data_IF_194395306651
#
_entry.id   IF_194395306651
#
_cell.length_a   1.000
_cell.length_b   1.000
_cell.length_c   1.000
_cell.angle_alpha   90.00
_cell.angle_beta   90.00
_cell.angle_gamma   90.00
#
_symmetry.space_group_name_H-M   'P 1'
#
loop_
_entity.id
_entity.type
_entity.pdbx_description
1 polymer ?
#
# COMPACT_ATOMS: atom_id res chain seq x y z
N UNK A 1 -21.52 14.56 10.50
CA UNK A 1 -21.35 13.26 8.96
C UNK A 1 -20.16 13.66 8.47
N UNK A 2 -18.67 13.36 8.54
CA UNK A 2 -17.54 13.83 8.01
C UNK A 2 -17.10 12.67 6.44
N UNK A 3 -16.80 13.79 5.92
CA UNK A 3 -16.18 13.42 4.23
C UNK A 3 -14.84 12.34 4.86
N UNK A 4 -15.65 10.73 4.87
CA UNK A 4 -14.57 9.49 4.64
C UNK A 4 -13.63 10.07 3.61
N UNK A 5 -12.54 9.19 4.03
CA UNK A 5 -11.53 9.49 2.46
C UNK A 5 -10.29 8.39 2.78
N UNK A 6 -9.83 7.86 1.14
CA UNK A 6 -8.84 6.80 1.26
C UNK A 6 -8.25 7.33 0.67
N UNK A 7 -7.13 6.49 0.13
CA UNK A 7 -5.62 7.04 -1.28
C UNK A 7 -5.03 6.04 -1.66
N UNK A 8 -5.27 6.00 -3.04
CA UNK A 8 -4.46 4.42 -3.69
C UNK A 8 -3.84 4.71 -4.59
N UNK A 9 -2.90 4.52 -5.27
CA UNK A 9 -2.14 4.14 -6.16
C UNK A 9 -2.01 2.79 -7.04
N UNK A 10 -1.40 2.90 -8.14
CA UNK A 10 -1.55 2.58 -9.57
C UNK A 10 -0.04 2.51 -9.92
N UNK A 11 0.91 1.13 -10.23
CA UNK A 11 1.92 1.33 -10.99
C UNK A 11 2.07 0.53 -12.20
N UNK A 12 2.92 0.97 -13.14
CA UNK A 12 3.45 0.12 -14.16
C UNK A 12 4.90 0.24 -14.67
N UNK A 13 5.12 -0.70 -15.11
CA UNK A 13 7.43 -1.17 -15.12
C UNK A 13 7.91 -0.52 -15.93
N UNK A 14 8.61 0.06 -15.86
CA UNK A 14 10.44 -0.49 -15.94
C UNK A 14 11.65 0.57 -15.60
N UNK A 15 12.21 0.00 -14.71
CA UNK A 15 13.53 0.88 -14.61
C UNK A 15 14.79 -0.07 -13.43
N UNK A 16 16.22 0.36 -13.82
CA UNK A 16 17.05 -0.72 -13.69
C UNK A 16 17.42 0.23 -12.59
N UNK A 17 18.30 -0.48 -11.74
CA UNK A 17 19.65 0.66 -10.56
C UNK A 17 20.54 0.06 -10.82
N UNK A 18 21.61 1.25 -10.90
CA UNK A 18 23.22 1.52 -10.83
C UNK A 18 23.79 1.30 -9.33
N UNK A 19 24.78 1.05 -8.83
CA UNK A 19 25.29 0.37 -7.62
C UNK A 19 26.46 1.83 -7.10
N UNK A 20 26.38 2.10 -6.16
CA UNK A 20 27.85 1.67 -5.73
C UNK A 20 27.97 2.11 -3.82
N UNK A 21 28.32 1.96 -2.92
CA UNK A 21 29.73 0.69 -2.57
C UNK A 21 29.11 -0.20 -1.05
N UNK A 22 30.36 -0.17 -0.72
CA UNK A 22 30.54 -0.65 0.62
C UNK A 22 31.45 0.36 1.58
N UNK A 23 31.15 0.06 3.28
CA UNK A 23 32.12 0.04 4.00
C UNK A 23 31.70 -0.75 5.66
N UNK A 24 32.63 -0.82 6.27
CA UNK A 24 32.43 -2.16 7.68
C UNK A 24 32.83 -1.38 8.88
N UNK A 25 31.83 -1.20 9.88
CA UNK A 25 31.55 -1.04 11.32
C UNK A 25 30.43 -1.48 12.04
N UNK A 26 30.28 -1.52 13.35
CA UNK A 26 30.01 -2.84 14.00
C UNK A 26 28.64 -3.58 14.03
N UNK A 27 28.24 -4.60 14.31
CA UNK A 27 27.66 -5.45 14.30
C UNK A 27 25.80 -5.19 15.09
N UNK A 28 25.00 -4.05 15.63
CA UNK A 28 24.45 -3.87 15.80
C UNK A 28 23.13 -2.70 15.53
N UNK A 29 22.62 -3.19 14.84
CA UNK A 29 21.82 -2.56 13.84
C UNK A 29 20.55 -3.60 13.08
N UNK A 30 20.43 -4.93 14.07
CA UNK A 30 18.74 -5.93 13.51
C UNK A 30 18.30 -4.81 13.13
N UNK A 31 17.54 -5.16 11.49
CA UNK A 31 16.57 -4.19 10.61
C UNK A 31 15.19 -4.92 11.12
N UNK A 32 15.36 -6.06 12.42
CA UNK A 32 13.91 -6.68 12.75
C UNK A 32 13.10 -5.65 13.80
N UNK A 33 13.54 -4.31 14.06
CA UNK A 33 12.88 -3.44 14.92
C UNK A 33 12.22 -2.71 14.78
N UNK A 34 12.04 -2.46 13.02
CA UNK A 34 10.87 -2.57 12.14
C UNK A 34 9.21 -3.35 11.75
N UNK A 35 9.33 -4.04 12.11
CA UNK A 35 8.44 -5.14 12.08
C UNK A 35 8.10 -6.03 12.55
N UNK A 36 8.82 -5.98 13.96
CA UNK A 36 8.90 -6.89 15.46
C UNK A 36 8.25 -5.69 16.74
N UNK A 37 7.11 -5.89 16.64
CA UNK A 37 6.21 -4.88 17.43
C UNK A 37 5.86 -5.74 19.19
N UNK A 38 6.70 -7.14 19.03
CA UNK A 38 6.80 -7.95 20.04
C UNK A 38 5.74 -8.68 20.19
N UNK A 39 4.42 -8.41 19.16
CA UNK A 39 2.85 -9.29 19.92
C UNK A 39 3.27 -10.44 18.92
N UNK A 40 4.07 -10.68 18.09
CA UNK A 40 3.79 -12.24 17.47
C UNK A 40 4.89 -12.47 17.19
N UNK A 41 5.19 -14.64 17.95
CA UNK A 41 6.34 -14.79 18.52
C UNK A 41 6.90 -15.47 16.79
N UNK A 42 5.72 -15.53 15.72
CA UNK A 42 6.11 -16.11 14.67
C UNK A 42 5.52 -15.48 13.69
N UNK A 43 5.81 -15.46 12.19
CA UNK A 43 6.07 -14.07 11.10
C UNK A 43 6.89 -15.02 9.97
N UNK A 44 6.79 -14.36 8.79
CA UNK A 44 8.00 -13.96 7.36
C UNK A 44 9.21 -13.80 7.81
N UNK A 45 10.45 -15.11 7.51
CA UNK A 45 11.41 -14.41 8.20
C UNK A 45 12.13 -14.77 6.60
N UNK A 46 13.17 -14.07 6.51
CA UNK A 46 14.38 -14.63 5.57
C UNK A 46 15.12 -15.70 6.06
N UNK A 47 14.72 -16.76 5.24
CA UNK A 47 15.32 -18.24 5.22
C UNK A 47 17.00 -18.52 4.94
N UNK A 48 17.27 -19.07 5.96
CA UNK A 48 19.11 -19.70 5.83
C UNK A 48 18.92 -20.09 4.73
N UNK A 49 19.99 -20.36 3.47
CA UNK A 49 20.18 -21.49 2.95
C UNK A 49 20.86 -22.73 3.38
N UNK A 50 20.81 -23.75 3.41
CA UNK A 50 21.05 -24.56 3.78
C UNK A 50 20.89 -26.03 2.80
N UNK A 51 21.93 -27.26 2.78
CA UNK A 51 21.68 -28.67 1.89
C UNK A 51 20.65 -28.96 1.51
N UNK A 52 19.24 -28.97 2.62
CA UNK A 52 18.30 -29.49 2.47
C UNK A 52 17.33 -28.13 1.67
N UNK A 53 17.70 -27.34 1.99
CA UNK A 53 16.20 -26.43 1.29
C UNK A 53 16.41 -25.46 0.46
N UNK A 54 17.80 -26.14 -0.44
CA UNK A 54 18.45 -25.36 -1.76
C UNK A 54 17.26 -25.35 -2.80
N UNK A 55 17.01 -24.42 -2.95
CA UNK A 55 15.74 -24.20 -4.34
C UNK A 55 14.04 -24.60 -3.62
N UNK A 56 14.07 -24.90 -2.23
CA UNK A 56 12.88 -24.58 -1.64
C UNK A 56 12.50 -23.45 -1.19
N UNK A 57 13.30 -22.35 -1.21
CA UNK A 57 13.34 -21.30 -0.40
C UNK A 57 12.11 -20.04 -0.73
N UNK A 58 11.25 -19.82 -0.17
CA UNK A 58 10.06 -18.37 -0.47
C UNK A 58 10.64 -17.42 -0.17
N UNK A 59 11.27 -16.68 0.96
CA UNK A 59 12.03 -15.58 1.09
C UNK A 59 13.41 -15.97 1.35
N UNK A 60 14.30 -15.49 0.31
CA UNK A 60 15.68 -15.56 0.21
C UNK A 60 16.58 -14.49 0.69
N UNK A 61 15.78 -13.22 0.65
CA UNK A 61 16.68 -11.33 1.05
C UNK A 61 15.43 -10.83 1.60
N UNK A 62 15.97 -10.22 2.66
CA UNK A 62 14.57 -8.58 2.79
C UNK A 62 13.89 -8.38 1.53
N UNK A 63 12.61 -8.15 2.04
CA UNK A 63 11.80 -7.74 0.71
C UNK A 63 12.15 -6.26 0.32
N UNK A 64 12.49 -5.19 1.03
CA UNK A 64 13.50 -4.50 0.11
C UNK A 64 14.10 -4.52 -1.04
N UNK A 65 15.37 -5.46 -0.80
CA UNK A 65 16.52 -6.53 -1.32
C UNK A 65 15.73 -6.86 -2.57
N UNK A 66 14.78 -7.68 -2.53
CA UNK A 66 13.94 -8.18 -3.39
C UNK A 66 13.00 -7.11 -4.64
N UNK A 67 12.57 -6.31 -4.07
CA UNK A 67 12.03 -5.28 -4.83
C UNK A 67 12.94 -4.77 -5.57
N UNK A 68 13.98 -3.26 -4.66
CA UNK A 68 15.33 -3.41 -5.84
C UNK A 68 15.79 -4.10 -6.66
N UNK A 69 16.22 -5.24 -6.58
CA UNK A 69 16.23 -6.17 -7.59
C UNK A 69 15.53 -6.56 -8.66
N UNK A 70 14.45 -6.07 -8.73
CA UNK A 70 13.01 -6.55 -9.31
C UNK A 70 12.72 -7.87 -9.07
N UNK A 71 13.35 -8.44 -8.21
CA UNK A 71 13.23 -10.31 -8.25
C UNK A 71 11.90 -10.23 -7.42
N UNK A 72 10.91 -10.36 -8.00
CA UNK A 72 9.34 -10.23 -7.84
C UNK A 72 8.45 -10.54 -9.02
N UNK A 73 7.44 -11.44 -9.12
CA UNK A 73 6.74 -11.47 -10.44
C UNK A 73 6.15 -10.17 -10.71
N UNK A 74 6.63 -9.85 -12.08
CA UNK A 74 5.82 -8.34 -12.95
C UNK A 74 5.02 -8.42 -13.18
N UNK A 75 3.64 -7.79 -12.28
CA UNK A 75 1.96 -7.99 -12.48
C UNK A 75 1.97 -6.36 -12.23
N UNK A 76 0.49 -5.98 -12.80
CA UNK A 76 -0.06 -4.76 -12.66
C UNK A 76 -0.08 -4.73 -10.87
N UNK A 77 -0.01 -3.51 -10.17
CA UNK A 77 -0.41 -3.48 -8.67
C UNK A 77 -1.07 -2.29 -8.35
N UNK A 78 -1.99 -2.62 -8.02
CA UNK A 78 -3.04 -1.38 -7.22
C UNK A 78 -2.93 -2.18 -6.21
N UNK A 79 -2.24 -0.51 -4.91
CA UNK A 79 -2.38 -0.19 -3.34
C UNK A 79 -2.66 0.78 -2.71
N UNK A 80 -3.21 0.95 -1.56
CA UNK A 80 -3.45 1.87 -1.06
C UNK A 80 -3.39 2.01 0.62
N UNK A 81 -4.14 2.77 1.40
CA UNK A 81 -4.15 3.21 2.89
C UNK A 81 -5.33 3.87 2.89
N UNK A 82 -5.97 3.78 4.08
CA UNK A 82 -6.92 4.61 4.82
C UNK A 82 -6.12 5.78 5.39
N UNK A 83 -7.08 7.13 5.35
CA UNK A 83 -6.70 8.53 6.00
C UNK A 83 -5.90 8.02 7.07
N UNK A 84 -6.64 7.61 8.42
CA UNK A 84 -6.05 7.21 9.61
C UNK A 84 -5.72 5.80 10.22
N UNK A 85 -5.03 5.24 9.11
CA UNK A 85 -4.65 3.37 9.74
C UNK A 85 -4.29 3.27 10.89
N UNK A 86 -3.94 3.86 11.57
CA UNK A 86 -2.92 3.75 12.81
C UNK A 86 -3.98 4.48 14.34
N UNK A 87 -5.37 4.36 13.95
CA UNK A 87 -6.21 5.11 14.90
C UNK A 87 -7.85 4.93 14.80
N UNK A 88 -8.10 4.01 15.80
CA UNK A 88 -9.67 3.07 15.53
C UNK A 88 -9.97 4.57 16.34
N UNK A 89 -10.77 5.49 16.45
CA UNK A 89 -11.65 6.27 16.68
C UNK A 89 -13.07 6.86 15.99
N UNK A 90 -14.01 6.92 16.21
CA UNK A 90 -15.07 6.48 15.76
C UNK A 90 -15.31 7.91 14.65
N UNK A 91 -14.37 8.80 14.62
CA UNK A 91 -14.63 10.29 13.39
C UNK A 91 -13.15 10.18 12.62
N UNK A 92 -12.55 8.99 12.41
CA UNK A 92 -11.66 8.95 11.64
C UNK A 92 -11.76 7.71 10.73
N UNK A 93 -11.13 7.48 9.85
CA UNK A 93 -11.33 6.51 8.88
C UNK A 93 -9.72 5.33 9.49
N UNK A 94 -10.04 4.69 10.09
CA UNK A 94 -8.73 3.88 10.53
C UNK A 94 -8.52 3.13 9.73
N UNK A 95 -7.60 1.85 10.35
CA UNK A 95 -7.14 0.39 9.56
C UNK A 95 -8.61 -0.66 9.92
N UNK A 96 -8.83 -1.41 8.47
CA UNK A 96 -9.94 -2.11 8.26
C UNK A 96 -11.33 -1.81 7.75
N UNK A 97 -11.62 -0.68 8.40
CA UNK A 97 -12.93 0.22 8.06
C UNK A 97 -13.29 0.00 6.41
N UNK A 98 -12.04 -0.10 5.26
CA UNK A 98 -12.28 -0.42 4.49
C UNK A 98 -12.57 -1.40 3.73
N UNK A 99 -12.29 -2.34 4.26
CA UNK A 99 -13.22 -3.64 4.21
C UNK A 99 -14.56 -3.75 3.95
N UNK A 100 -15.29 -2.94 4.89
CA UNK A 100 -16.97 -2.97 4.68
C UNK A 100 -17.27 -2.45 3.63
N UNK A 101 -17.07 -2.16 2.85
CA UNK A 101 -17.49 -1.49 1.25
C UNK A 101 -17.28 -2.44 0.10
N UNK A 102 -16.39 -3.53 0.50
CA UNK A 102 -16.28 -4.83 -0.18
C UNK A 102 -16.58 -5.94 0.42
N UNK A 103 -17.22 -5.96 1.55
CA UNK A 103 -17.18 -7.61 2.55
C UNK A 103 -18.83 -7.18 3.31
N UNK A 104 -19.63 -8.00 3.53
CA UNK A 104 -20.93 -7.68 4.24
C UNK A 104 -20.52 -8.76 5.78
N UNK A 105 -19.86 -7.68 6.63
CA UNK A 105 -19.27 -8.45 8.28
C UNK A 105 -20.61 -7.98 9.21
N UNK A 106 -21.55 -9.15 9.35
CA UNK A 106 -22.76 -8.75 10.07
C UNK A 106 -22.19 -8.45 11.48
N UNK A 107 -21.09 -9.12 12.14
CA UNK A 107 -20.81 -8.97 13.31
C UNK A 107 -20.28 -7.32 13.67
N UNK A 108 -19.48 -6.65 12.47
CA UNK A 108 -19.02 -5.52 12.86
C UNK A 108 -20.25 -4.24 12.52
N UNK A 109 -20.64 -4.51 11.11
CA UNK A 109 -21.28 -3.75 10.61
C UNK A 109 -23.02 -4.12 9.87
N UNK A 110 -24.36 -3.51 10.55
CA UNK A 110 -25.46 -3.76 9.44
C UNK A 110 -25.61 -4.05 7.88
N UNK A 111 -26.27 -4.73 6.90
CA UNK A 111 -25.85 -4.68 5.62
C UNK A 111 -26.01 -3.18 5.47
N UNK A 112 -25.29 -2.37 4.44
CA UNK A 112 -25.32 -1.35 3.67
C UNK A 112 -26.38 -1.49 2.63
N UNK A 113 -27.28 -0.77 2.22
CA UNK A 113 -28.57 -1.03 1.68
C UNK A 113 -28.38 -0.08 0.34
N UNK A 114 -28.88 -0.13 -1.23
CA UNK A 114 -28.73 0.78 -1.96
C UNK A 114 -29.52 2.15 -1.87
N UNK A 115 -30.39 2.74 -1.06
CA UNK A 115 -30.92 3.61 -0.19
C UNK A 115 -29.93 4.20 1.00
N UNK A 116 -28.66 3.47 1.15
CA UNK A 116 -28.19 4.12 2.44
C UNK A 116 -26.71 5.01 1.33
N UNK A 117 -26.73 5.89 2.36
CA UNK A 117 -25.35 6.93 1.81
C UNK A 117 -24.37 6.53 1.35
N UNK A 118 -23.70 5.63 2.54
CA UNK A 118 -22.67 4.72 1.82
C UNK A 118 -22.65 3.57 0.72
N UNK A 119 -23.65 3.48 0.15
CA UNK A 119 -23.86 2.64 -1.12
C UNK A 119 -23.68 3.08 -2.09
N UNK A 120 -22.57 4.49 -2.34
CA UNK A 120 -21.81 5.21 -3.30
C UNK A 120 -20.26 4.72 -3.29
N UNK A 121 -19.78 4.35 -2.05
CA UNK A 121 -18.57 3.56 -1.60
C UNK A 121 -18.49 2.46 -1.70
N UNK A 122 -19.54 1.43 -1.29
CA UNK A 122 -19.73 -0.05 -1.89
C UNK A 122 -19.81 -0.10 -3.72
N UNK A 123 -20.36 0.54 -4.25
CA UNK A 123 -20.66 0.67 -5.74
C UNK A 123 -18.86 1.01 -6.57
N UNK A 124 -18.56 1.97 -5.37
CA UNK A 124 -17.35 2.83 -6.16
C UNK A 124 -15.81 1.39 -5.89
N UNK A 125 -15.97 0.82 -4.77
CA UNK A 125 -14.71 -0.25 -4.39
C UNK A 125 -14.71 -1.59 -4.49
N UNK A 126 -16.72 -2.04 -4.99
CA UNK A 126 -16.87 -3.10 -5.68
C UNK A 126 -16.54 -3.03 -7.30
N UNK A 127 -16.54 -1.53 -7.93
CA UNK A 127 -15.71 -1.15 -9.35
C UNK A 127 -14.71 -1.13 -9.69
N UNK A 128 -13.77 -0.53 -8.94
CA UNK A 128 -12.58 -0.71 -8.57
C UNK A 128 -12.12 -1.88 -9.03
N UNK A 129 -12.14 -3.01 -8.17
CA UNK A 129 -11.51 -4.11 -8.02
C UNK A 129 -12.55 -4.98 -8.76
N UNK A 130 -13.51 -4.73 -9.56
CA UNK A 130 -13.82 -6.16 -10.33
C UNK A 130 -13.31 -5.30 -11.61
N UNK A 131 -13.27 -4.03 -11.98
CA UNK A 131 -12.55 -3.56 -13.22
C UNK A 131 -11.55 -3.95 -13.32
N UNK A 132 -10.43 -3.71 -12.38
CA UNK A 132 -9.18 -4.25 -11.95
C UNK A 132 -8.82 -5.94 -12.85
N UNK A 133 -9.80 -7.02 -11.75
CA UNK A 133 -9.58 -7.92 -11.80
C UNK A 133 -9.60 -8.29 -13.18
N UNK A 134 -10.71 -7.67 -13.83
CA UNK A 134 -11.31 -8.66 -15.46
C UNK A 134 -10.60 -7.51 -16.64
N UNK A 135 -10.00 -6.65 -16.44
CA UNK A 135 -9.21 -5.64 -17.56
C UNK A 135 -7.64 -5.02 -17.01
N UNK A 136 -7.28 -5.15 -15.93
CA UNK A 136 -5.48 -4.72 -15.14
C UNK A 136 -6.06 -2.84 -15.11
N UNK A 137 -6.95 -2.58 -15.45
CA UNK A 137 -7.24 -0.95 -15.37
C UNK A 137 -8.68 -0.54 -14.20
N UNK A 138 -8.46 -0.43 -13.34
CA UNK A 138 -8.98 -0.13 -11.82
C UNK A 138 -9.87 1.08 -12.64
N UNK A 139 -9.59 2.02 -13.51
CA UNK A 139 -10.75 2.88 -13.20
C UNK A 139 -12.50 2.72 -13.28
N UNK A 140 -13.02 2.95 -12.57
CA UNK A 140 -14.36 2.82 -12.34
C UNK A 140 -14.83 3.24 -12.99
N UNK A 141 -16.05 2.14 -14.30
CA UNK A 141 -16.99 2.90 -15.25
C UNK A 141 -18.13 3.59 -14.39
N UNK A 142 -18.28 3.82 -13.48
CA UNK A 142 -19.04 4.70 -13.05
C UNK A 142 -19.42 5.99 -13.81
N UNK A 143 -20.14 6.18 -14.86
CA UNK A 143 -20.22 7.73 -15.69
C UNK A 143 -20.92 8.72 -15.12
N UNK A 144 -20.73 9.15 -13.66
CA UNK A 144 -21.33 9.97 -12.83
C UNK A 144 -20.28 10.90 -12.37
N UNK A 145 -18.54 10.18 -12.40
CA UNK A 145 -18.26 11.54 -12.19
C UNK A 145 -16.92 11.94 -13.21
N UNK A 146 -16.55 10.93 -14.24
CA UNK A 146 -15.26 10.87 -15.45
C UNK A 146 -14.27 10.84 -15.14
N UNK A 147 -14.07 10.95 -13.66
CA UNK A 147 -12.57 10.55 -13.03
C UNK A 147 -11.97 8.89 -13.82
N UNK A 148 -10.46 9.53 -14.57
CA UNK A 148 -9.55 8.68 -15.10
C UNK A 148 -8.67 8.44 -14.28
N UNK A 149 -8.38 6.86 -13.64
CA UNK A 149 -7.28 6.69 -12.47
C UNK A 149 -6.48 6.37 -13.10
N UNK A 150 -4.88 7.79 -12.91
CA UNK A 150 -4.34 7.33 -14.08
C UNK A 150 -2.76 6.57 -13.29
N UNK A 151 -2.42 5.54 -13.61
CA UNK A 151 -0.78 4.85 -13.02
C UNK A 151 0.28 5.86 -12.78
N UNK A 152 0.67 6.13 -11.80
CA UNK A 152 1.49 6.34 -11.11
C UNK A 152 2.85 6.74 -12.02
N UNK A 153 3.24 7.77 -12.21
CA UNK A 153 4.89 8.49 -12.54
C UNK A 153 5.71 8.25 -11.78
N UNK A 154 6.64 7.92 -11.40
CA UNK A 154 8.00 9.02 -10.56
C UNK A 154 8.10 10.55 -10.94
N UNK A 155 7.57 10.75 -12.15
CA UNK A 155 8.03 12.20 -12.71
C UNK A 155 7.09 12.92 -11.94
N UNK A 156 5.64 12.36 -12.02
CA UNK A 156 4.28 12.78 -11.68
C UNK A 156 3.53 12.29 -10.26
N UNK A 157 3.75 12.15 -9.66
CA UNK A 157 3.47 11.16 -8.40
C UNK A 157 1.79 12.00 -8.45
N UNK A 158 1.25 10.90 -8.33
CA UNK A 158 -0.35 11.43 -8.26
C UNK A 158 -1.06 9.56 -7.61
N UNK A 159 -2.18 10.19 -7.16
CA UNK A 159 -2.91 8.97 -6.42
C UNK A 159 -4.27 9.37 -6.23
N UNK A 160 -5.12 8.10 -6.12
CA UNK A 160 -6.92 8.33 -6.09
C UNK A 160 -7.28 9.23 -4.41
N UNK A 161 -7.70 9.57 -4.47
CA UNK A 161 -8.51 9.64 -3.47
C UNK A 161 -9.81 9.56 -3.54
N UNK A 162 -10.22 8.71 -2.29
CA UNK A 162 -11.52 7.91 -2.71
C UNK A 162 -12.42 8.52 -1.11
N UNK A 163 -13.48 9.34 -1.41
CA UNK A 163 -14.02 9.81 -0.28
C UNK A 163 -15.74 10.24 -0.69
N UNK A 164 -16.43 11.23 -0.15
CA UNK A 164 -17.78 11.84 -1.07
C UNK A 164 -17.80 12.34 -2.67
N UNK A 165 -16.33 12.71 -2.95
CA UNK A 165 -16.23 12.46 -4.49
C UNK A 165 -14.94 11.95 -4.41
N UNK A 166 -14.75 11.02 -5.83
CA UNK A 166 -13.41 10.73 -6.25
C UNK A 166 -12.84 11.29 -6.88
N UNK A 167 -11.49 11.53 -6.49
CA UNK A 167 -11.07 12.29 -7.30
C UNK A 167 -9.26 12.04 -7.43
N UNK A 168 -8.48 12.36 -8.63
CA UNK A 168 -6.75 12.54 -9.13
C UNK A 168 -6.42 13.74 -8.02
N UNK A 169 -5.28 13.10 -6.79
CA UNK A 169 -4.79 14.40 -6.20
C UNK A 169 -3.15 14.23 -6.63
N UNK A 170 -2.60 15.05 -6.71
CA UNK A 170 -0.76 15.15 -6.67
C UNK A 170 -0.25 14.70 -5.67
N UNK A 171 1.23 14.22 -5.45
CA UNK A 171 2.08 14.54 -4.82
C UNK A 171 1.90 13.03 -4.37
N UNK A 172 2.26 12.75 -2.83
CA UNK A 172 2.12 11.93 -2.20
C UNK A 172 0.88 12.21 -1.38
N UNK A 173 0.28 11.11 -0.61
CA UNK A 173 -0.72 10.91 0.27
C UNK A 173 0.47 11.59 1.67
N UNK A 174 0.12 12.19 2.44
CA UNK A 174 0.78 12.98 4.12
C UNK A 174 1.89 13.18 3.54
N UNK A 175 2.44 13.56 2.22
CA UNK A 175 3.98 14.19 1.90
C UNK A 175 4.59 14.78 2.97
N UNK A 176 4.19 15.50 4.08
CA UNK A 176 5.11 16.28 5.00
C UNK A 176 5.36 15.01 5.59
N UNK A 177 4.65 14.49 6.12
CA UNK A 177 5.04 12.92 6.70
C UNK A 177 6.03 12.03 6.11
N UNK A 178 5.86 11.64 5.24
CA UNK A 178 6.84 11.03 4.52
C UNK A 178 8.43 11.63 3.94
N UNK A 179 7.85 13.00 3.70
CA UNK A 179 9.32 13.73 3.62
C UNK A 179 10.22 13.44 4.51
N UNK A 180 9.36 13.64 6.21
CA UNK A 180 10.49 13.44 7.52
C UNK A 180 11.12 12.03 7.36
N UNK A 181 10.19 10.79 7.07
CA UNK A 181 10.89 9.35 7.62
C UNK A 181 11.85 9.37 6.47
N UNK A 182 11.60 10.18 5.07
CA UNK A 182 12.72 9.86 3.54
C UNK A 182 13.75 10.30 4.53
N UNK A 183 13.68 11.72 4.97
CA UNK A 183 14.99 12.44 5.02
C UNK A 183 15.68 11.75 6.29
N UNK A 184 15.05 11.04 7.25
CA UNK A 184 15.63 10.72 8.11
C UNK A 184 16.60 9.33 7.72
N UNK A 185 15.46 8.77 7.28
CA UNK A 185 16.56 7.40 6.22
C UNK A 185 17.79 7.88 5.24
N UNK A 186 17.46 8.76 4.70
CA UNK A 186 18.83 9.97 4.03
C UNK A 186 19.85 10.07 5.04
N UNK A 187 19.74 10.82 6.01
CA UNK A 187 20.53 10.86 7.11
C UNK A 187 20.90 9.59 7.87
N UNK A 188 20.60 8.54 8.15
CA UNK A 188 21.33 7.26 8.77
C UNK A 188 22.36 7.05 7.74
N UNK A 189 21.32 6.73 6.51
CA UNK A 189 22.43 5.78 5.27
C UNK A 189 23.57 7.02 4.95
N UNK A 190 23.69 7.99 5.37
CA UNK A 190 24.74 9.13 5.08
C UNK A 190 25.91 9.09 6.55
N UNK A 191 25.63 8.24 7.15
CA UNK A 191 26.18 8.42 8.62
C UNK A 191 26.96 6.67 9.28
N UNK A 192 26.10 5.75 7.91
CA UNK A 192 26.16 3.80 8.40
C UNK A 192 27.54 3.97 6.90
#
# INVERSE_FOLDING_TARGET
MVSKRRNMFYQNKKQEPTEIGTCNLPPFCDYNMIYDDGSSSFGPVVEELNAENSGATFISRTPSDLIKRGKFTQVPVVIGNTKDEYIALPEQVGHVDDLLYLFYIPEVAPLIKPTDPEAHAVNTFTSIWSNFASKGNPTPVTAAEGVSWLPMDVKDLQYLDIGENVTMKPGLPHEDRMRVLLRYDSIISNIT
#
